data_IF_361725283469
#
_entry.id   IF_361725283469
#
_cell.length_a   1.000
_cell.length_b   1.000
_cell.length_c   1.000
_cell.angle_alpha   90.00
_cell.angle_beta   90.00
_cell.angle_gamma   90.00
#
_symmetry.space_group_name_H-M   'P 1'
#
loop_
_entity.id
_entity.type
_entity.pdbx_description
1 polymer ?
#
# COMPACT_ATOMS: atom_id res chain seq x y z
N UNK A 1 -11.03 -18.78 20.11
CA UNK A 1 -11.34 -16.70 19.80
C UNK A 1 -9.82 -16.17 18.92
N UNK A 2 -9.88 -15.79 17.89
CA UNK A 2 -9.07 -15.00 17.66
C UNK A 2 -8.89 -13.90 18.16
N UNK A 3 -7.94 -13.48 18.77
CA UNK A 3 -7.77 -12.13 19.40
C UNK A 3 -8.14 -10.79 18.75
N UNK A 4 -8.37 -9.86 18.64
CA UNK A 4 -8.09 -8.78 18.15
C UNK A 4 -6.85 -8.51 17.71
N UNK A 5 -6.18 -8.13 16.62
CA UNK A 5 -4.86 -7.61 16.57
C UNK A 5 -4.66 -6.37 17.32
N UNK A 6 -3.67 -6.15 18.23
CA UNK A 6 -3.17 -4.99 18.57
C UNK A 6 -3.05 -3.86 17.08
N UNK A 7 -2.60 -2.66 17.49
CA UNK A 7 -2.29 -1.60 16.40
C UNK A 7 -1.27 -2.13 15.14
N UNK A 8 -0.46 -2.17 16.18
CA UNK A 8 1.27 -2.41 15.68
C UNK A 8 1.02 -3.60 14.97
N UNK A 9 0.27 -4.84 15.06
CA UNK A 9 0.22 -6.06 14.18
C UNK A 9 -0.72 -5.62 13.39
N UNK A 10 -2.11 -4.95 13.40
CA UNK A 10 -2.54 -4.72 12.52
C UNK A 10 -2.12 -3.79 10.81
N UNK A 11 -0.91 -2.84 11.26
CA UNK A 11 -0.78 -1.84 10.55
C UNK A 11 0.29 -3.09 9.68
N UNK A 12 1.14 -3.83 10.43
CA UNK A 12 1.85 -4.16 9.53
C UNK A 12 1.25 -5.69 9.17
N UNK A 13 0.71 -6.05 9.38
CA UNK A 13 -0.58 -7.12 8.62
C UNK A 13 -0.57 -6.14 7.58
N UNK A 14 -1.19 -5.07 7.32
CA UNK A 14 -1.93 -4.44 6.47
C UNK A 14 -0.64 -4.37 5.17
N UNK A 15 0.44 -3.40 5.95
CA UNK A 15 1.47 -3.38 5.17
C UNK A 15 2.29 -4.57 4.17
N UNK A 16 2.08 -5.57 4.84
CA UNK A 16 2.81 -6.60 4.18
C UNK A 16 1.57 -7.51 3.36
N UNK A 17 0.54 -7.15 3.29
CA UNK A 17 -0.84 -7.38 2.36
C UNK A 17 -0.25 -6.74 1.17
N UNK A 18 -0.64 -5.35 1.41
CA UNK A 18 0.03 -4.41 0.20
C UNK A 18 1.25 -4.95 -0.58
N UNK A 19 2.25 -5.05 0.12
CA UNK A 19 3.17 -5.60 -0.40
C UNK A 19 3.16 -6.45 -1.56
N UNK A 20 1.97 -7.45 -0.72
CA UNK A 20 1.67 -8.77 -2.00
C UNK A 20 1.17 -8.72 -2.65
N UNK A 21 0.02 -7.65 -2.74
CA UNK A 21 -0.90 -7.08 -3.60
C UNK A 21 -0.84 -6.45 -4.92
N UNK A 22 0.48 -5.45 -4.54
CA UNK A 22 0.95 -4.36 -5.54
C UNK A 22 2.26 -4.88 -6.09
N UNK A 23 2.14 -4.45 -7.35
CA UNK A 23 3.17 -4.82 -8.32
C UNK A 23 4.54 -4.22 -8.17
N UNK A 24 5.34 -3.84 -6.93
CA UNK A 24 5.97 -2.89 -6.58
C UNK A 24 7.38 -3.67 -7.50
N UNK A 25 7.80 -5.19 -7.71
CA UNK A 25 8.66 -5.83 -8.38
C UNK A 25 8.41 -5.84 -9.73
N UNK A 26 7.74 -5.23 -10.36
CA UNK A 26 7.34 -5.21 -11.80
C UNK A 26 8.14 -4.39 -12.33
N UNK A 27 9.11 -4.38 -13.85
CA UNK A 27 9.76 -3.24 -14.26
C UNK A 27 9.38 -2.26 -14.58
N UNK A 28 9.70 -0.99 -14.35
CA UNK A 28 8.82 0.02 -14.95
C UNK A 28 8.38 0.24 -16.72
N UNK A 29 8.81 -0.27 -17.41
CA UNK A 29 8.67 -0.26 -18.82
C UNK A 29 7.44 -1.02 -19.15
N UNK A 30 6.81 -2.33 -18.11
CA UNK A 30 5.56 -2.91 -18.05
C UNK A 30 4.02 -2.52 -17.06
N UNK A 31 4.79 -1.02 -16.51
CA UNK A 31 3.36 -0.31 -16.29
C UNK A 31 3.32 0.68 -16.82
N UNK A 32 4.19 0.92 -17.52
CA UNK A 32 3.91 2.41 -18.49
C UNK A 32 3.03 1.90 -19.76
N UNK A 33 1.55 2.63 -19.79
CA UNK A 33 0.95 2.56 -21.03
C UNK A 33 0.94 3.76 -22.26
N UNK A 34 0.37 3.58 -23.42
CA UNK A 34 -0.03 4.91 -24.25
C UNK A 34 -1.17 5.47 -23.17
N UNK A 35 -1.83 5.31 -22.75
CA UNK A 35 -3.20 5.88 -21.99
C UNK A 35 -3.00 6.07 -20.54
N UNK A 36 -2.17 6.82 -19.74
CA UNK A 36 -2.35 6.82 -18.30
C UNK A 36 -3.19 7.66 -17.91
N UNK A 37 -4.63 7.01 -17.66
CA UNK A 37 -5.46 7.36 -16.84
C UNK A 37 -4.97 7.34 -15.31
N UNK A 38 -3.99 8.55 -15.13
CA UNK A 38 -3.86 8.45 -13.47
C UNK A 38 -2.18 7.33 -14.08
N UNK A 39 -1.00 8.26 -13.50
CA UNK A 39 0.30 7.32 -13.91
C UNK A 39 0.13 6.02 -12.58
N UNK A 40 0.08 5.05 -12.94
CA UNK A 40 0.43 3.58 -12.15
C UNK A 40 1.38 3.89 -11.46
N UNK A 41 2.81 4.18 -11.76
CA UNK A 41 3.87 4.04 -11.53
C UNK A 41 4.02 5.56 -10.75
N UNK A 42 3.16 6.72 -10.70
CA UNK A 42 3.28 7.85 -9.32
C UNK A 42 2.33 7.06 -8.32
N UNK A 43 1.13 6.19 -8.60
CA UNK A 43 0.52 5.76 -7.56
C UNK A 43 1.24 5.02 -6.42
N UNK A 44 2.21 3.84 -7.11
CA UNK A 44 2.96 3.19 -6.40
C UNK A 44 3.84 3.47 -5.60
N UNK A 45 4.78 4.61 -6.27
CA UNK A 45 5.61 5.46 -5.07
C UNK A 45 4.61 6.14 -4.01
N UNK A 46 3.22 6.57 -4.48
CA UNK A 46 3.32 7.40 -3.24
C UNK A 46 2.93 5.93 -1.94
N UNK A 47 2.36 4.78 -2.70
CA UNK A 47 2.04 3.59 -1.77
C UNK A 47 3.28 3.27 -0.86
N UNK A 48 4.55 3.28 -1.94
CA UNK A 48 6.01 2.93 -1.25
C UNK A 48 6.33 3.59 -0.12
N UNK A 49 6.35 5.03 -0.80
CA UNK A 49 6.62 5.82 0.16
C UNK A 49 6.00 5.58 1.82
N UNK A 50 4.83 5.63 1.65
CA UNK A 50 4.04 5.73 2.76
C UNK A 50 3.89 4.27 3.85
N UNK A 51 4.11 3.15 3.07
CA UNK A 51 4.46 2.11 3.83
C UNK A 51 6.29 2.34 4.11
N UNK A 52 7.08 2.58 3.58
CA UNK A 52 8.57 2.64 4.11
C UNK A 52 8.36 3.58 5.18
N UNK A 53 7.69 4.68 5.78
CA UNK A 53 7.32 5.73 6.74
C UNK A 53 6.45 4.74 7.61
N UNK A 54 5.71 4.12 7.35
CA UNK A 54 5.23 3.14 8.90
C UNK A 54 6.71 2.19 8.87
N UNK A 55 6.90 1.49 8.50
CA UNK A 55 7.64 0.32 8.52
C UNK A 55 9.15 1.02 9.27
N UNK A 56 9.35 2.31 9.31
CA UNK A 56 10.44 3.27 10.36
C UNK A 56 9.69 3.48 11.16
N UNK A 57 8.47 3.98 11.28
CA UNK A 57 8.11 4.19 12.40
C UNK A 57 7.58 3.08 13.38
N UNK A 58 7.44 2.22 12.34
CA UNK A 58 6.95 0.64 13.60
C UNK A 58 8.64 0.26 14.23
N UNK A 59 9.60 0.29 13.47
CA UNK A 59 10.85 -0.26 14.51
C UNK A 59 11.12 0.85 15.16
N UNK A 60 10.92 2.17 14.93
CA UNK A 60 10.68 2.79 16.49
C UNK A 60 9.83 2.80 17.22
N UNK A 61 9.30 1.33 17.51
CA UNK A 61 8.13 1.19 18.49
C UNK A 61 7.17 2.28 17.76
N UNK A 62 7.00 2.81 17.51
CA UNK A 62 5.91 4.25 17.38
C UNK A 62 4.60 2.78 17.05
N UNK A 63 3.66 3.37 17.56
CA UNK A 63 2.51 2.51 18.05
C UNK A 63 1.40 3.20 17.29
N UNK A 64 1.05 2.85 16.22
CA UNK A 64 0.26 3.75 15.41
C UNK A 64 -1.59 3.84 15.74
N UNK A 65 -1.95 4.78 15.56
CA UNK A 65 -3.31 4.96 15.76
C UNK A 65 -4.32 4.17 15.07
N UNK A 66 -5.72 3.97 15.56
CA UNK A 66 -6.80 3.15 14.79
C UNK A 66 -7.16 4.21 12.84
N UNK A 67 -7.08 5.29 13.32
CA UNK A 67 -7.17 6.09 12.68
C UNK A 67 -6.08 6.32 11.38
N UNK A 68 -4.86 6.13 11.69
CA UNK A 68 -3.49 5.73 10.73
C UNK A 68 -3.88 4.84 9.70
N UNK A 69 -3.57 3.77 10.73
CA UNK A 69 -4.17 2.34 9.63
C UNK A 69 -5.68 2.48 8.91
N UNK A 70 -6.74 3.24 8.82
CA UNK A 70 -7.37 3.26 8.79
C UNK A 70 -7.48 3.96 7.23
N UNK A 71 -6.35 5.25 7.28
CA UNK A 71 -6.21 6.40 6.49
C UNK A 71 -5.14 5.41 5.36
N UNK A 72 -4.47 4.59 5.87
CA UNK A 72 -3.20 3.97 5.25
C UNK A 72 -4.40 2.81 4.30
N UNK A 73 -4.96 1.88 4.77
CA UNK A 73 -5.99 1.44 4.19
C UNK A 73 -6.88 2.24 2.66
N UNK A 74 -7.36 3.03 3.30
CA UNK A 74 -8.04 4.16 2.31
C UNK A 74 -7.36 4.45 0.94
N UNK A 75 -5.97 4.64 1.52
CA UNK A 75 -4.89 5.09 0.44
C UNK A 75 -4.43 3.78 -0.32
N UNK A 76 -4.30 2.71 -0.25
CA UNK A 76 -4.23 1.88 -0.53
C UNK A 76 -5.02 1.27 -1.65
N UNK A 77 -6.30 1.29 -0.78
CA UNK A 77 -8.01 0.87 -1.89
C UNK A 77 -8.04 1.98 -2.77
N UNK A 78 -8.06 3.48 -2.79
CA UNK A 78 -7.87 3.82 -4.01
C UNK A 78 -6.82 3.81 -5.00
N UNK A 79 -5.34 3.58 -4.30
CA UNK A 79 -4.51 3.27 -5.25
C UNK A 79 -4.48 1.74 -6.35
N UNK A 80 -5.07 0.76 -5.47
CA UNK A 80 -5.86 -0.77 -6.30
C UNK A 80 -6.75 -0.41 -6.93
N UNK A 81 -7.60 0.27 -6.95
CA UNK A 81 -8.86 0.97 -7.86
C UNK A 81 -7.68 1.35 -9.10
N UNK A 82 -6.78 2.13 -9.35
CA UNK A 82 -6.41 2.83 -9.82
C UNK A 82 -5.25 1.89 -10.57
N UNK A 83 -4.60 1.15 -10.34
CA UNK A 83 -3.67 0.22 -10.88
C UNK A 83 -4.71 -0.86 -11.36
N UNK A 84 -6.03 -1.28 -10.58
CA UNK A 84 -7.14 -1.92 -11.79
C UNK A 84 -7.34 -1.87 -12.80
N UNK A 85 -7.29 -0.25 -12.88
CA UNK A 85 -7.90 0.36 -14.27
C UNK A 85 -7.03 0.28 -15.23
N UNK A 86 -5.78 -0.01 -15.04
CA UNK A 86 -4.44 0.20 -15.75
C UNK A 86 -3.92 -1.54 -15.97
N UNK A 87 -4.80 -2.55 -15.44
CA UNK A 87 -4.76 -4.14 -15.75
C UNK A 87 -3.73 -4.61 -14.88
N UNK A 88 -3.28 -3.91 -13.84
CA UNK A 88 -1.79 -4.12 -12.33
C UNK A 88 -2.00 -5.07 -11.98
N UNK A 89 -3.61 -5.32 -11.19
CA UNK A 89 -4.00 -6.15 -10.61
C UNK A 89 -5.59 -6.15 -10.68
N UNK A 90 -6.02 -7.49 -9.98
CA UNK A 90 -7.24 -7.96 -10.16
C UNK A 90 -8.43 -7.55 -9.23
#
# INVERSE_FOLDING_TARGET
MTKKPDCTSAMQSLITEVRSDFPFNVPEANICGISCVGCPKKLLEIVDTELCDWESKLNNDVVPKLGEISQLGKLCKNVRRGLKRNGLVE
#
